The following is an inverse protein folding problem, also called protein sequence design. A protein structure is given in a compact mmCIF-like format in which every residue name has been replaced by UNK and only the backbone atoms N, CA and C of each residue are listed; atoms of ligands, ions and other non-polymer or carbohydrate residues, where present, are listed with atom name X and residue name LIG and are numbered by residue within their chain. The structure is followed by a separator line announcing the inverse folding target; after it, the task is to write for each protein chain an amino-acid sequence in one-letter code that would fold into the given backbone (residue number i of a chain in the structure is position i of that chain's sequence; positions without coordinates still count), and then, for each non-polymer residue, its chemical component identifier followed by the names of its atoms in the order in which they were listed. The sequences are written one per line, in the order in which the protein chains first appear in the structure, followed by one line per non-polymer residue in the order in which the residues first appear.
data_IF_075410532090
#
_entry.id   IF_075410532090
#
_cell.length_a   1.000
_cell.length_b   1.000
_cell.length_c   1.000
_cell.angle_alpha   90.00
_cell.angle_beta   90.00
_cell.angle_gamma   90.00
#
_symmetry.space_group_name_H-M   'P 1'
#
loop_
_entity.id
_entity.type
_entity.pdbx_description
1 polymer ?
#
# COMPACT_ATOMS: atom_id res chain seq x y z
N UNK A 1 20.03 -37.05 -24.15
CA UNK A 1 20.04 -36.11 -23.83
C UNK A 1 18.33 -36.00 -23.88
N UNK A 2 17.40 -35.57 -23.36
CA UNK A 2 15.83 -35.90 -23.67
C UNK A 2 15.68 -34.35 -23.63
N UNK A 3 14.77 -34.40 -24.94
CA UNK A 3 14.40 -33.33 -25.15
C UNK A 3 13.61 -32.08 -24.34
N UNK A 4 13.69 -31.40 -23.28
CA UNK A 4 12.60 -30.78 -22.51
C UNK A 4 11.16 -30.14 -23.34
N UNK A 5 10.22 -31.16 -22.87
CA UNK A 5 9.36 -30.42 -23.59
C UNK A 5 8.94 -28.86 -23.08
N UNK A 6 8.30 -28.73 -24.38
CA UNK A 6 7.89 -27.04 -24.45
C UNK A 6 7.14 -27.01 -23.27
N UNK A 7 7.08 -25.60 -23.23
CA UNK A 7 6.11 -24.70 -21.60
C UNK A 7 4.84 -24.91 -22.20
N UNK A 8 3.84 -25.94 -21.22
CA UNK A 8 2.67 -25.71 -21.47
C UNK A 8 1.74 -24.08 -21.63
N UNK A 9 1.42 -24.04 -22.50
CA UNK A 9 0.84 -22.47 -23.27
C UNK A 9 0.01 -22.21 -21.92
N UNK A 10 0.46 -21.30 -20.92
CA UNK A 10 -0.81 -20.85 -20.02
C UNK A 10 -1.86 -20.15 -20.64
N UNK A 11 -3.08 -20.38 -20.47
CA UNK A 11 -3.96 -20.08 -21.07
C UNK A 11 -4.13 -18.07 -20.95
N UNK A 12 -4.31 -17.35 -21.74
CA UNK A 12 -3.94 -16.07 -21.68
C UNK A 12 -5.25 -15.58 -20.48
N UNK A 13 -5.34 -14.87 -19.63
CA UNK A 13 -6.01 -14.54 -18.52
C UNK A 13 -6.48 -13.24 -18.98
N UNK A 14 -6.03 -12.41 -19.91
CA UNK A 14 -6.02 -11.45 -20.50
C UNK A 14 -7.49 -11.00 -20.43
N UNK A 15 -8.42 -12.04 -21.47
CA UNK A 15 -9.88 -11.72 -21.59
C UNK A 15 -11.00 -11.66 -20.26
N UNK A 16 -10.14 -11.80 -19.08
CA UNK A 16 -10.91 -12.18 -17.75
C UNK A 16 -11.01 -10.64 -17.27
N UNK A 17 -9.53 -10.01 -17.55
CA UNK A 17 -9.52 -8.46 -17.17
C UNK A 17 -10.34 -7.70 -18.28
N UNK A 18 -10.06 -7.69 -19.40
CA UNK A 18 -11.15 -7.35 -20.32
C UNK A 18 -12.42 -7.19 -19.92
N UNK A 19 -12.94 -8.59 -19.90
CA UNK A 19 -14.01 -8.79 -19.66
C UNK A 19 -14.47 -7.95 -18.32
N UNK A 20 -14.03 -8.04 -17.53
CA UNK A 20 -14.16 -6.97 -15.72
C UNK A 20 -13.97 -5.64 -16.32
N UNK A 21 -13.21 -5.17 -16.97
CA UNK A 21 -12.83 -3.53 -17.32
C UNK A 21 -14.16 -3.26 -18.20
N UNK A 22 -14.53 -4.38 -19.07
CA UNK A 22 -16.00 -4.19 -20.16
C UNK A 22 -17.40 -3.88 -19.36
N UNK A 23 -17.26 -4.92 -18.35
CA UNK A 23 -18.45 -5.04 -17.43
C UNK A 23 -18.43 -3.68 -16.33
N UNK A 24 -17.33 -3.32 -15.99
CA UNK A 24 -17.44 -2.24 -15.15
C UNK A 24 -17.67 -0.69 -15.68
N UNK A 25 -17.47 -0.78 -16.85
CA UNK A 25 -17.74 0.33 -17.69
C UNK A 25 -19.19 0.66 -17.97
N UNK A 26 -19.56 -0.58 -18.36
CA UNK A 26 -21.33 -0.51 -18.73
C UNK A 26 -22.35 -0.66 -17.72
N UNK A 27 -21.44 -0.62 -16.72
CA UNK A 27 -22.62 -1.23 -15.55
C UNK A 27 -22.46 0.58 -14.88
N UNK A 28 -21.04 0.93 -14.56
CA UNK A 28 -21.13 2.08 -14.42
C UNK A 28 -22.29 3.45 -15.07
N UNK A 29 -22.25 2.79 -16.83
CA UNK A 29 -23.42 3.95 -17.66
C UNK A 29 -24.41 3.81 -17.07
N UNK A 30 -25.03 2.40 -16.86
CA UNK A 30 -26.34 1.73 -16.75
C UNK A 30 -26.67 2.80 -15.17
N UNK A 31 -25.44 2.38 -14.53
CA UNK A 31 -26.33 3.15 -12.77
C UNK A 31 -26.12 4.74 -13.15
N UNK A 32 -25.09 5.23 -13.63
CA UNK A 32 -25.99 6.82 -13.98
C UNK A 32 -26.84 7.13 -15.09
N UNK A 33 -27.22 6.49 -15.62
CA UNK A 33 -28.11 6.48 -16.57
C UNK A 33 -29.93 6.06 -15.69
N UNK A 34 -29.47 5.42 -14.67
CA UNK A 34 -30.76 5.06 -13.88
C UNK A 34 -31.04 6.58 -12.82
N UNK A 35 -29.66 6.97 -11.87
CA UNK A 35 -29.57 8.07 -11.48
C UNK A 35 -30.39 9.33 -12.28
N UNK A 36 -29.87 9.51 -13.39
CA UNK A 36 -30.72 10.44 -14.87
C UNK A 36 -31.98 10.23 -14.57
N UNK A 37 -32.31 9.22 -14.48
CA UNK A 37 -33.86 8.68 -15.09
C UNK A 37 -34.87 9.41 -13.72
N UNK A 38 -33.65 9.42 -12.67
CA UNK A 38 -34.92 8.76 -11.40
C UNK A 38 -34.89 10.24 -10.15
N UNK A 39 -33.44 10.98 -10.74
CA UNK A 39 -33.34 11.69 -9.46
C UNK A 39 -32.70 11.32 -8.28
N UNK A 40 -32.69 9.89 -7.87
CA UNK A 40 -32.34 9.22 -6.75
C UNK A 40 -31.20 9.50 -5.91
N UNK A 41 -30.95 9.60 -5.14
CA UNK A 41 -29.53 10.06 -3.88
C UNK A 41 -29.04 8.85 -3.86
N UNK A 42 -29.84 7.74 -3.74
CA UNK A 42 -29.17 6.96 -4.04
C UNK A 42 -28.63 5.89 -4.93
N UNK A 43 -29.14 6.43 -5.59
CA UNK A 43 -28.53 5.52 -7.15
C UNK A 43 -27.06 7.08 -7.65
N UNK A 44 -27.55 7.95 -7.10
CA UNK A 44 -26.02 8.79 -7.59
C UNK A 44 -25.03 7.83 -6.56
N UNK A 45 -25.12 7.59 -5.20
CA UNK A 45 -23.95 6.69 -4.67
C UNK A 45 -23.67 5.55 -5.41
N UNK A 46 -24.26 5.04 -5.23
CA UNK A 46 -24.65 3.73 -6.14
C UNK A 46 -23.12 3.80 -7.35
N UNK A 47 -24.03 4.78 -8.18
CA UNK A 47 -23.09 4.79 -9.33
C UNK A 47 -21.48 5.75 -9.14
N UNK A 48 -21.45 6.58 -8.52
CA UNK A 48 -20.35 6.95 -7.70
C UNK A 48 -19.14 6.70 -7.02
N UNK A 49 -19.45 5.39 -6.35
CA UNK A 49 -18.94 4.67 -6.08
C UNK A 49 -18.19 3.55 -7.05
N UNK A 50 -19.08 3.13 -7.91
CA UNK A 50 -18.52 2.27 -9.07
C UNK A 50 -17.29 3.29 -9.92
N UNK A 51 -17.80 4.16 -10.17
CA UNK A 51 -16.65 4.99 -10.25
C UNK A 51 -15.56 4.92 -9.81
N UNK A 52 -15.39 5.38 -8.50
CA UNK A 52 -14.33 5.35 -7.74
C UNK A 52 -13.58 4.40 -7.46
N UNK A 53 -14.26 3.47 -7.62
CA UNK A 53 -13.54 1.65 -7.57
C UNK A 53 -13.23 1.62 -8.64
N UNK A 54 -13.29 2.04 -9.65
CA UNK A 54 -13.06 1.51 -11.53
C UNK A 54 -11.60 2.58 -11.68
N UNK A 55 -11.51 3.69 -10.77
CA UNK A 55 -10.07 4.95 -10.94
C UNK A 55 -9.56 4.23 -9.66
N UNK A 56 -9.73 3.95 -8.75
CA UNK A 56 -8.79 3.41 -7.79
C UNK A 56 -8.22 2.00 -8.39
N UNK A 57 -8.81 1.48 -8.75
CA UNK A 57 -8.55 -0.36 -9.47
C UNK A 57 -7.08 0.09 -10.54
N UNK A 58 -7.69 1.19 -11.48
CA UNK A 58 -6.21 1.53 -12.57
C UNK A 58 -5.04 2.09 -12.11
N UNK A 59 -5.12 3.38 -10.80
CA UNK A 59 -4.38 3.68 -10.18
C UNK A 59 -3.45 2.54 -8.99
N UNK A 60 -4.21 1.78 -8.45
CA UNK A 60 -3.45 0.52 -7.85
C UNK A 60 -2.84 -0.07 -8.81
N UNK A 61 -3.54 -0.49 -10.45
CA UNK A 61 -2.20 -1.20 -10.87
C UNK A 61 -1.18 -0.80 -11.58
N UNK A 62 -1.57 1.29 -11.68
CA UNK A 62 -0.16 1.55 -11.96
C UNK A 62 1.16 1.49 -10.91
N UNK A 63 0.52 1.85 -9.57
CA UNK A 63 1.28 1.98 -8.67
C UNK A 63 1.92 0.72 -8.56
N UNK A 64 1.24 -0.28 -8.73
CA UNK A 64 1.99 -1.70 -8.58
C UNK A 64 3.24 -2.14 -9.36
N UNK A 65 2.44 -1.57 -10.21
CA UNK A 65 3.73 -1.60 -11.36
C UNK A 65 5.08 -1.00 -10.50
N UNK A 66 5.03 0.45 -10.49
CA UNK A 66 5.92 1.53 -10.14
C UNK A 66 6.44 0.79 -8.28
N UNK A 67 5.76 0.06 -7.63
CA UNK A 67 6.44 -0.77 -6.69
C UNK A 67 7.09 -1.82 -6.71
N UNK A 68 6.63 -2.60 -7.73
CA UNK A 68 7.43 -3.91 -8.07
C UNK A 68 8.98 -3.35 -9.03
N UNK A 69 9.44 -2.93 -9.08
CA UNK A 69 10.67 -1.95 -9.37
C UNK A 69 11.52 -2.17 -8.28
N UNK A 70 13.11 -2.92 -8.65
CA UNK A 70 13.67 -3.08 -7.64
C UNK A 70 14.46 -1.89 -7.11
N UNK A 71 14.96 -1.64 -5.85
CA UNK A 71 15.62 -0.66 -5.58
C UNK A 71 16.72 -0.01 -6.56
N UNK A 72 16.83 1.37 -6.54
CA UNK A 72 17.89 2.09 -7.71
C UNK A 72 18.57 2.93 -6.54
N UNK A 73 19.67 3.79 -7.79
CA UNK A 73 20.90 4.56 -6.96
C UNK A 73 19.89 5.86 -6.44
N UNK A 74 18.54 6.25 -6.68
CA UNK A 74 17.57 7.37 -6.01
C UNK A 74 16.41 6.56 -4.84
N UNK A 75 16.57 5.03 -5.08
CA UNK A 75 15.31 4.90 -4.00
C UNK A 75 16.36 3.61 -3.52
N UNK A 76 17.61 3.35 -3.04
CA UNK A 76 18.13 2.46 -2.09
C UNK A 76 16.83 1.31 -1.37
N UNK A 77 15.80 1.77 -0.57
CA UNK A 77 15.10 0.86 -0.16
C UNK A 77 14.22 0.79 -1.00
N UNK A 78 13.78 0.70 -2.70
CA UNK A 78 13.02 0.59 -3.71
C UNK A 78 11.59 1.21 -3.12
N UNK A 79 10.97 0.07 -3.79
CA UNK A 79 9.56 1.79 -4.52
C UNK A 79 8.41 1.39 -3.72
N UNK A 80 8.75 0.15 -2.71
CA UNK A 80 7.09 -0.29 -1.96
C UNK A 80 6.37 0.55 -1.35
N UNK A 81 6.90 1.63 -1.07
CA UNK A 81 6.19 2.65 -0.55
C UNK A 81 5.18 3.18 -1.72
N UNK A 82 5.01 3.56 -2.60
CA UNK A 82 4.05 3.99 -4.02
C UNK A 82 2.81 2.75 -3.80
N UNK A 83 2.75 1.69 -3.01
CA UNK A 83 1.65 1.07 -2.73
C UNK A 83 0.86 1.95 -1.91
N UNK A 84 1.20 2.26 -1.08
CA UNK A 84 0.04 3.29 0.00
C UNK A 84 -0.16 4.56 -0.68
N UNK A 85 0.54 5.05 -1.42
CA UNK A 85 0.21 6.23 -2.38
C UNK A 85 -1.04 6.09 -3.28
N UNK A 86 -0.97 5.14 -3.83
CA UNK A 86 -2.35 4.45 -4.58
C UNK A 86 -3.40 4.11 -3.72
N UNK A 87 -3.24 3.91 -2.36
CA UNK A 87 -4.60 3.59 -1.08
C UNK A 87 -4.81 4.32 -1.02
N UNK A 88 -4.00 5.96 -0.74
CA UNK A 88 -4.38 6.96 0.05
C UNK A 88 -5.06 8.01 -1.41
N UNK A 89 -5.02 7.85 -2.44
CA UNK A 89 -5.38 8.01 -3.40
C UNK A 89 -6.55 7.68 -3.61
N UNK A 90 -7.52 6.87 -3.91
CA UNK A 90 -8.44 5.60 -3.79
C UNK A 90 -9.44 6.61 -2.58
N UNK A 91 -8.40 6.88 -0.90
CA UNK A 91 -9.28 6.94 -0.13
C UNK A 91 -9.93 8.68 -0.24
N UNK A 92 -8.45 9.11 -0.56
CA UNK A 92 -9.15 10.18 -1.39
C UNK A 92 -10.19 10.72 -2.24
N UNK A 93 -10.25 9.82 -2.54
CA UNK A 93 -11.54 10.10 -4.62
C UNK A 93 -12.79 9.67 -3.62
N UNK A 94 -12.50 8.82 -2.46
CA UNK A 94 -14.14 8.22 -1.54
C UNK A 94 -14.26 9.55 -0.60
N UNK A 95 -13.66 9.88 -0.55
CA UNK A 95 -14.22 11.53 0.34
C UNK A 95 -14.43 12.27 -0.27
N UNK A 96 -14.55 12.36 -1.23
CA UNK A 96 -14.65 13.55 -2.40
C UNK A 96 -16.09 12.57 -2.98
N UNK A 97 -16.02 11.66 -3.35
CA UNK A 97 -17.52 11.25 -3.74
C UNK A 97 -18.72 11.22 -2.29
N UNK A 98 -18.20 10.78 -1.23
CA UNK A 98 -19.04 10.55 0.05
C UNK A 98 -19.27 11.95 0.33
N UNK A 99 -18.39 13.20 0.16
CA UNK A 99 -18.70 14.65 0.57
C UNK A 99 -19.61 15.02 -1.01
N UNK A 100 -20.02 14.62 -1.56
CA UNK A 100 -20.58 15.27 -2.43
C UNK A 100 -22.29 14.55 -2.82
N UNK A 101 -22.04 13.28 -2.11
CA UNK A 101 -23.36 12.78 -1.69
C UNK A 101 -23.96 13.30 -0.24
N UNK A 102 -23.41 13.28 0.54
CA UNK A 102 -23.57 14.41 1.75
C UNK A 102 -24.67 15.27 1.35
N UNK A 103 -23.75 16.26 0.31
CA UNK A 103 -24.48 17.49 -0.09
C UNK A 103 -25.47 17.27 -0.90
N UNK A 104 -25.73 16.16 -1.68
CA UNK A 104 -26.62 16.23 -2.84
C UNK A 104 -28.20 15.68 -1.77
N UNK A 105 -27.71 14.56 -0.79
CA UNK A 105 -28.72 14.17 -0.04
C UNK A 105 -29.35 15.10 1.37
N UNK A 106 -28.34 16.52 1.58
CA UNK A 106 -28.79 17.39 2.93
C UNK A 106 -29.54 18.40 1.72
N UNK A 107 -29.33 18.66 0.29
CA UNK A 107 -30.03 19.71 -0.23
C UNK A 107 -31.47 18.89 -0.38
N UNK A 108 -31.44 17.57 -0.73
CA UNK A 108 -33.02 16.97 -0.96
C UNK A 108 -33.55 16.91 0.41
N UNK A 109 -33.26 16.71 1.40
CA UNK A 109 -34.10 16.67 2.70
C UNK A 109 -34.65 18.01 3.10
N UNK A 110 -33.87 19.51 2.63
CA UNK A 110 -34.38 20.40 2.80
C UNK A 110 -35.74 20.83 1.73
N UNK A 111 -35.02 20.24 0.59
CA UNK A 111 -35.88 20.34 -0.57
C UNK A 111 -36.55 19.38 -1.23
N UNK A 112 -37.67 18.42 -0.87
CA UNK A 112 -38.19 17.16 -1.34
C UNK A 112 -38.45 17.41 -2.29
N UNK A 113 -37.86 16.46 -3.43
CA UNK A 113 -37.95 16.11 -5.28
C UNK A 113 -38.46 14.90 -5.62
N UNK A 114 -39.62 14.74 -5.70
CA UNK A 114 -40.37 13.36 -6.52
C UNK A 114 -39.45 12.62 -7.07
N UNK A 115 -39.59 11.39 -6.81
CA UNK A 115 -38.16 10.70 -7.63
C UNK A 115 -39.33 10.10 -8.83
N UNK A 116 -38.92 10.51 -10.06
CA UNK A 116 -39.27 9.80 -11.18
C UNK A 116 -39.09 8.79 -11.56
N UNK A 117 -40.05 8.09 -12.60
CA UNK A 117 -39.63 6.55 -13.00
C UNK A 117 -39.08 5.85 -12.74
N UNK A 118 -39.33 5.39 -11.16
CA UNK A 118 -38.22 4.82 -9.90
C UNK A 118 -38.81 3.33 -11.12
N UNK A 119 -39.90 3.15 -11.37
CA UNK A 119 -39.95 1.52 -11.99
C UNK A 119 -38.64 1.13 -12.81
N UNK A 120 -38.61 1.92 -13.70
CA UNK A 120 -37.09 1.91 -14.87
C UNK A 120 -36.03 2.39 -14.26
N UNK A 121 -36.10 3.28 -13.46
CA UNK A 121 -34.49 2.97 -12.43
C UNK A 121 -33.97 2.03 -12.08
N UNK A 122 -34.57 1.78 -10.99
CA UNK A 122 -34.81 0.26 -10.31
C UNK A 122 -34.78 -0.86 -11.29
N UNK A 123 -35.22 -0.91 -12.45
CA UNK A 123 -34.80 -1.90 -13.37
C UNK A 123 -33.77 -1.69 -14.36
N UNK A 124 -32.95 -0.75 -14.45
CA UNK A 124 -31.49 -0.14 -14.90
C UNK A 124 -30.76 -0.27 -14.13
N UNK A 125 -30.54 -0.18 -12.90
CA UNK A 125 -29.61 -0.50 -11.76
C UNK A 125 -29.72 -2.25 -11.40
N UNK A 126 -30.89 -2.37 -11.25
CA UNK A 126 -30.51 -4.29 -11.09
C UNK A 126 -30.10 -4.75 -12.08
N UNK A 127 -30.10 -4.48 -13.81
CA UNK A 127 -29.71 -5.11 -14.52
C UNK A 127 -28.20 -4.96 -15.05
N UNK A 128 -27.62 -3.84 -14.26
CA UNK A 128 -26.43 -3.19 -13.94
C UNK A 128 -25.70 -4.61 -12.65
N UNK A 129 -26.61 -4.64 -12.09
CA UNK A 129 -26.19 -5.54 -10.76
C UNK A 129 -26.38 -7.31 -11.17
N UNK A 130 -27.06 -7.38 -12.07
CA UNK A 130 -27.24 -8.86 -12.64
C UNK A 130 -25.83 -9.03 -13.84
N UNK A 131 -25.34 -8.21 -14.38
CA UNK A 131 -23.98 -7.82 -15.20
C UNK A 131 -22.81 -8.09 -14.37
N UNK A 132 -22.93 -7.46 -12.95
CA UNK A 132 -21.66 -7.60 -12.17
C UNK A 132 -21.54 -8.65 -11.54
N UNK A 133 -23.04 -9.79 -11.45
CA UNK A 133 -22.82 -10.69 -10.48
C UNK A 133 -22.78 -11.64 -11.69
N UNK A 134 -22.96 -12.01 -12.76
CA UNK A 134 -22.80 -12.55 -13.80
C UNK A 134 -20.96 -12.86 -14.30
N UNK A 135 -20.54 -11.17 -14.74
CA UNK A 135 -18.73 -11.24 -14.38
C UNK A 135 -18.21 -12.01 -13.27
N UNK A 136 -18.70 -11.79 -12.26
CA UNK A 136 -18.18 -12.12 -10.35
C UNK A 136 -18.08 -13.27 -10.43
N UNK A 137 -19.39 -14.02 -11.18
CA UNK A 137 -18.97 -15.50 -11.00
C UNK A 137 -18.16 -16.12 -11.88
N UNK A 138 -17.62 -15.45 -13.48
CA UNK A 138 -17.01 -16.04 -14.31
C UNK A 138 -15.56 -15.97 -13.81
N UNK A 139 -15.14 -14.75 -13.06
CA UNK A 139 -14.53 -14.43 -12.90
C UNK A 139 -14.04 -15.18 -11.20
N UNK A 140 -14.68 -15.77 -10.37
CA UNK A 140 -14.60 -16.43 -9.21
C UNK A 140 -14.45 -17.81 -9.79
N UNK A 141 -14.98 -18.44 -10.79
CA UNK A 141 -15.00 -19.54 -11.59
C UNK A 141 -13.48 -19.83 -12.07
N UNK A 142 -13.08 -18.70 -12.88
CA UNK A 142 -11.64 -18.72 -13.72
C UNK A 142 -10.44 -18.82 -12.60
N UNK A 143 -11.01 -17.78 -11.51
CA UNK A 143 -9.37 -17.56 -10.42
C UNK A 143 -9.05 -19.05 -9.84
N UNK A 144 -10.40 -19.50 -9.12
CA UNK A 144 -10.59 -21.19 -8.74
C UNK A 144 -9.88 -22.00 -9.86
N UNK A 145 -10.79 -22.24 -11.00
CA UNK A 145 -10.05 -23.10 -11.56
C UNK A 145 -8.42 -23.03 -12.47
N UNK A 146 -7.53 -21.59 -12.47
CA UNK A 146 -6.26 -21.39 -13.02
C UNK A 146 -5.49 -21.09 -12.25
N UNK A 147 -5.85 -21.28 -10.61
CA UNK A 147 -5.58 -20.98 -9.28
C UNK A 147 -4.67 -19.05 -9.69
N UNK A 148 -5.56 -18.30 -10.07
CA UNK A 148 -5.21 -16.83 -10.10
C UNK A 148 -5.91 -15.90 -9.22
N UNK A 149 -4.51 -15.68 -7.65
CA UNK A 149 -5.67 -14.74 -6.69
C UNK A 149 -5.95 -13.15 -7.44
N UNK A 150 -5.30 -13.03 -8.24
CA UNK A 150 -6.17 -11.68 -9.24
C UNK A 150 -7.47 -12.02 -9.25
N UNK A 151 -7.74 -12.67 -10.40
CA UNK A 151 -9.37 -12.88 -10.75
C UNK A 151 -10.18 -13.54 -9.99
N UNK A 152 -9.78 -13.97 -8.46
CA UNK A 152 -10.70 -14.33 -7.42
C UNK A 152 -10.57 -12.96 -6.59
N UNK A 153 -9.72 -11.95 -6.50
CA UNK A 153 -10.13 -11.00 -5.63
C UNK A 153 -10.71 -9.87 -6.80
N UNK A 154 -10.77 -9.72 -7.70
CA UNK A 154 -11.68 -8.81 -8.88
C UNK A 154 -13.26 -9.15 -8.73
N UNK A 155 -13.13 -10.85 -8.57
CA UNK A 155 -14.42 -11.09 -8.63
C UNK A 155 -15.24 -11.18 -6.82
N UNK A 156 -14.48 -11.07 -6.43
CA UNK A 156 -14.76 -10.93 -4.83
C UNK A 156 -15.09 -9.22 -4.97
N UNK A 157 -14.19 -8.69 -5.08
CA UNK A 157 -14.53 -7.09 -5.48
C UNK A 157 -16.22 -6.83 -6.22
N UNK A 158 -16.18 -7.43 -7.65
CA UNK A 158 -18.07 -7.16 -8.00
C UNK A 158 -18.75 -7.77 -7.06
N UNK A 159 -18.43 -8.73 -6.35
CA UNK A 159 -19.62 -9.22 -5.60
C UNK A 159 -20.01 -8.31 -4.59
N UNK A 160 -19.09 -7.35 -3.92
CA UNK A 160 -19.18 -6.17 -3.17
C UNK A 160 -20.17 -5.48 -4.14
N UNK A 161 -20.31 -4.66 -5.21
CA UNK A 161 -20.84 -3.94 -5.95
C UNK A 161 -22.43 -4.52 -6.08
N UNK A 162 -22.32 -5.37 -5.84
CA UNK A 162 -23.50 -6.43 -6.00
C UNK A 162 -24.42 -6.24 -4.65
N UNK A 163 -23.77 -6.35 -3.86
CA UNK A 163 -24.40 -6.31 -2.26
C UNK A 163 -24.95 -4.75 -2.11
N UNK A 164 -24.04 -4.01 -2.52
CA UNK A 164 -24.00 -2.71 -2.44
C UNK A 164 -25.35 -2.18 -2.81
N UNK A 165 -25.79 -2.56 -4.62
CA UNK A 165 -26.04 -2.17 -5.53
C UNK A 165 -28.03 -2.71 -4.58
N UNK A 166 -27.43 -4.00 -4.40
CA UNK A 166 -28.97 -4.66 -4.17
C UNK A 166 -29.60 -4.20 -2.46
N UNK A 167 -28.68 -3.58 -2.34
CA UNK A 167 -29.36 -2.89 -0.80
C UNK A 167 -29.75 -1.42 -1.12
N UNK A 168 -29.27 -1.04 -2.28
CA UNK A 168 -29.80 0.26 -2.77
C UNK A 168 -30.87 0.30 -3.38
N UNK A 169 -31.09 -0.90 -3.72
CA UNK A 169 -32.10 -1.40 -4.62
C UNK A 169 -33.56 -1.83 -4.10
N UNK A 170 -33.02 -2.66 -2.77
CA UNK A 170 -34.34 -2.91 -1.27
C UNK A 170 -34.92 -1.56 -0.85
N UNK A 171 -33.67 -0.93 -1.26
CA UNK A 171 -34.36 0.60 -0.14
C UNK A 171 -35.27 1.36 -1.05
N UNK A 172 -35.04 1.58 -2.41
CA UNK A 172 -35.50 2.15 -3.48
C UNK A 172 -37.17 1.26 -3.60
N UNK A 173 -37.38 -0.06 -3.33
CA UNK A 173 -38.66 -0.66 -3.74
C UNK A 173 -39.38 -0.27 -2.47
N UNK A 174 -38.52 -0.93 -1.19
CA UNK A 174 -39.48 -0.09 0.36
C UNK A 174 -39.74 1.71 -0.05
N UNK A 175 -39.24 1.94 -0.55
CA UNK A 175 -39.66 3.84 -0.95
C UNK A 175 -41.02 3.47 -2.21
N UNK A 176 -40.81 2.73 -3.27
CA UNK A 176 -42.05 2.55 -4.24
C UNK A 176 -43.16 2.12 -3.86
N UNK A 177 -43.16 1.13 -2.50
CA UNK A 177 -44.07 0.37 -2.28
C UNK A 177 -45.01 1.67 -0.66
N UNK A 178 -43.92 2.33 -0.19
CA UNK A 178 -44.67 3.43 1.15
C UNK A 178 -44.84 4.60 0.30
N UNK A 179 -44.01 5.10 -0.32
CA UNK A 179 -44.47 6.66 -0.97
C UNK A 179 -43.58 7.37 -0.19
N UNK A 180 -42.61 7.17 0.37
CA UNK A 180 -41.99 7.99 1.44
C UNK A 180 -40.68 8.66 1.09
N UNK A 181 -40.78 9.58 0.16
CA UNK A 181 -39.73 10.25 -0.22
C UNK A 181 -38.95 10.65 0.19
N UNK A 182 -38.43 11.08 1.60
CA UNK A 182 -37.78 11.41 2.44
C UNK A 182 -36.77 10.43 2.56
N UNK A 183 -36.88 9.13 2.52
CA UNK A 183 -36.57 7.86 2.60
C UNK A 183 -34.94 8.14 1.16
N UNK A 184 -35.18 8.25 0.35
CA UNK A 184 -34.33 8.02 -0.50
C UNK A 184 -33.11 8.94 0.12
N UNK A 185 -32.88 9.80 0.39
CA UNK A 185 -31.93 10.76 1.19
C UNK A 185 -31.26 10.30 2.53
N UNK A 186 -32.31 9.98 3.08
CA UNK A 186 -32.37 9.04 4.25
C UNK A 186 -30.81 8.23 4.27
N UNK A 187 -31.13 7.10 3.28
CA UNK A 187 -30.45 6.14 3.11
C UNK A 187 -29.37 6.62 2.68
N UNK A 188 -29.05 7.72 1.10
CA UNK A 188 -28.29 8.17 0.63
C UNK A 188 -27.16 8.72 1.81
N UNK A 189 -27.48 9.31 2.72
CA UNK A 189 -26.92 9.87 3.78
C UNK A 189 -26.06 8.93 4.88
N UNK A 190 -27.14 7.86 5.15
CA UNK A 190 -26.52 6.64 5.94
C UNK A 190 -25.02 5.44 5.25
N UNK A 191 -25.18 5.66 3.27
CA UNK A 191 -24.61 5.00 2.81
C UNK A 191 -23.34 6.22 2.74
N UNK A 192 -23.27 7.45 2.63
CA UNK A 192 -22.45 8.78 2.35
C UNK A 192 -21.55 8.38 3.85
N UNK A 193 -22.22 8.20 5.20
CA UNK A 193 -21.07 8.54 6.35
C UNK A 193 -20.72 6.74 6.40
N UNK A 194 -21.30 5.82 6.03
CA UNK A 194 -20.75 4.12 5.99
C UNK A 194 -19.00 4.45 4.79
N UNK A 195 -19.24 5.06 4.10
CA UNK A 195 -18.30 5.45 2.56
C UNK A 195 -17.25 6.51 3.17
N UNK A 196 -17.96 7.48 4.12
CA UNK A 196 -16.73 8.22 4.61
C UNK A 196 -15.88 7.54 5.83
N UNK A 197 -16.58 6.48 6.56
CA UNK A 197 -15.69 5.69 7.50
C UNK A 197 -14.32 5.12 6.74
N UNK A 198 -15.07 4.06 5.26
CA UNK A 198 -14.30 3.80 4.61
C UNK A 198 -13.01 4.05 4.15
N UNK A 199 -13.46 5.43 3.31
CA UNK A 199 -12.54 6.66 3.23
C UNK A 199 -11.48 7.17 4.09
N UNK A 200 -11.85 7.17 5.01
CA UNK A 200 -11.04 8.15 6.20
C UNK A 200 -10.08 6.88 6.76
N UNK A 201 -10.53 5.65 7.03
CA UNK A 201 -9.91 4.36 7.64
C UNK A 201 -8.66 4.04 6.99
N UNK A 202 -8.76 3.61 4.98
CA UNK A 202 -7.89 3.75 3.97
C UNK A 202 -7.07 4.60 4.15
N UNK A 203 -7.58 6.00 4.16
CA UNK A 203 -6.47 7.74 4.67
C UNK A 203 -5.26 7.38 5.90
N UNK A 204 -6.06 6.62 6.96
CA UNK A 204 -4.95 6.74 7.73
C UNK A 204 -4.21 5.10 7.56
N UNK A 205 -4.56 4.09 7.09
CA UNK A 205 -3.92 3.13 6.73
C UNK A 205 -2.46 3.54 6.06
N UNK A 206 -2.75 4.41 4.61
CA UNK A 206 -1.95 5.20 4.16
C UNK A 206 -1.28 5.53 4.60
N UNK A 207 -1.35 6.60 5.20
CA UNK A 207 -0.55 7.31 6.34
C UNK A 207 0.25 6.89 7.20
N UNK A 208 -0.26 5.60 7.47
CA UNK A 208 0.64 4.62 8.86
C UNK A 208 1.62 4.17 7.78
N UNK A 209 1.50 3.60 6.89
CA UNK A 209 2.79 2.66 5.75
C UNK A 209 3.77 3.67 5.41
N UNK A 210 3.31 4.85 5.49
CA UNK A 210 4.19 5.75 4.82
C UNK A 210 5.11 6.49 5.87
N UNK A 211 4.57 6.28 6.95
CA UNK A 211 5.44 7.05 8.67
C UNK A 211 5.87 5.87 9.04
N UNK A 212 6.49 4.64 8.40
CA UNK A 212 7.54 2.98 8.86
C UNK A 212 6.64 2.50 9.84
N UNK A 213 5.41 2.71 10.01
CA UNK A 213 4.62 1.36 10.50
C UNK A 213 4.93 0.19 10.76
N UNK A 214 5.38 -0.40 12.07
CA UNK A 214 5.60 -1.97 12.25
C UNK A 214 5.27 -2.63 11.61
N UNK A 215 5.62 -3.83 11.26
CA UNK A 215 4.96 -5.09 10.26
C UNK A 215 3.73 -5.59 11.45
N UNK A 216 3.11 -6.27 10.41
CA UNK A 216 1.39 -7.08 10.81
C UNK A 216 2.47 -8.15 12.54
N UNK A 217 1.51 -7.96 13.71
CA UNK A 217 1.55 -8.35 14.67
C UNK A 217 1.86 -9.79 14.43
N UNK A 218 0.95 -10.98 13.96
CA UNK A 218 1.06 -11.97 13.52
C UNK A 218 2.94 -12.21 13.06
N UNK A 219 3.31 -11.72 12.08
CA UNK A 219 4.67 -11.66 11.77
C UNK A 219 5.31 -11.59 12.98
N UNK A 220 5.22 -10.39 13.76
CA UNK A 220 6.10 -9.63 14.68
C UNK A 220 6.11 -10.66 15.91
N UNK A 221 5.36 -11.26 16.08
CA UNK A 221 5.00 -12.89 16.58
C UNK A 221 6.13 -13.97 16.72
N UNK A 222 6.02 -13.88 15.02
CA UNK A 222 7.00 -15.31 14.87
C UNK A 222 8.71 -15.28 14.82
N UNK A 223 8.90 -13.55 14.74
CA UNK A 223 10.35 -12.97 15.04
C UNK A 223 10.41 -12.75 16.49
N UNK A 224 9.68 -12.88 17.17
CA UNK A 224 9.76 -12.87 18.57
C UNK A 224 10.17 -14.42 19.13
N UNK A 225 9.21 -15.08 18.60
CA UNK A 225 9.70 -16.36 18.85
C UNK A 225 10.43 -17.06 18.38
N UNK A 226 11.42 -16.88 17.41
CA UNK A 226 12.50 -17.19 16.89
C UNK A 226 13.85 -16.50 17.72
N UNK A 227 13.72 -15.65 17.97
CA UNK A 227 14.59 -14.83 18.94
C UNK A 227 14.47 -15.75 20.29
N UNK A 228 13.29 -15.63 20.98
CA UNK A 228 13.21 -16.83 21.93
C UNK A 228 14.37 -18.13 22.33
N UNK A 229 14.29 -18.51 21.08
CA UNK A 229 15.24 -19.55 20.78
C UNK A 229 16.44 -19.49 21.45
N UNK A 230 16.83 -18.59 20.96
CA UNK A 230 18.29 -17.69 20.66
C UNK A 230 18.81 -17.17 22.05
N UNK A 231 17.43 -16.17 23.09
CA UNK A 231 17.59 -16.30 24.53
C UNK A 231 17.89 -17.44 25.09
N UNK A 232 17.57 -18.62 24.87
CA UNK A 232 17.73 -19.79 25.94
C UNK A 232 19.07 -19.70 25.83
N UNK A 233 19.92 -19.63 24.95
CA UNK A 233 21.25 -19.91 24.11
C UNK A 233 22.16 -18.83 25.22
N UNK A 234 21.58 -17.85 25.95
CA UNK A 234 22.31 -16.53 26.47
C UNK A 234 22.53 -15.66 25.40
N UNK A 235 22.15 -15.52 24.32
CA UNK A 235 21.94 -14.20 23.48
C UNK A 235 20.91 -13.16 23.87
N UNK A 236 21.42 -11.91 24.49
CA UNK A 236 20.30 -10.88 24.48
C UNK A 236 19.75 -10.06 23.08
N UNK A 237 18.58 -9.54 23.36
CA UNK A 237 18.30 -8.39 22.17
C UNK A 237 17.94 -7.31 22.61
N UNK A 238 18.49 -6.09 22.25
CA UNK A 238 17.62 -4.95 22.48
C UNK A 238 17.33 -4.26 20.95
N UNK A 239 16.32 -3.06 20.99
CA UNK A 239 15.90 -2.19 19.96
C UNK A 239 15.31 -2.92 18.97
N UNK A 240 14.47 -4.53 19.05
CA UNK A 240 13.82 -4.59 17.79
C UNK A 240 13.25 -3.53 17.47
N UNK A 241 13.65 -2.99 15.86
CA UNK A 241 12.55 -2.36 15.21
C UNK A 241 12.07 -2.88 14.06
N UNK A 242 10.94 -2.88 13.62
CA UNK A 242 10.27 -3.16 12.37
C UNK A 242 10.01 -2.47 11.62
N UNK A 243 9.29 -2.14 10.08
CA UNK A 243 8.90 -1.58 9.09
C UNK A 243 8.71 -2.37 8.13
N UNK A 244 6.96 -1.62 7.27
CA UNK A 244 6.77 -2.46 6.43
C UNK A 244 6.98 -1.08 4.98
N UNK A 245 7.03 -1.94 3.60
CA UNK A 245 7.06 -0.57 2.56
C UNK A 245 6.40 -2.13 1.72
N UNK A 246 5.13 -1.96 1.35
CA UNK A 246 4.42 -2.54 0.77
C UNK A 246 4.45 -4.06 1.33
N UNK A 247 5.04 -4.96 0.27
CA UNK A 247 5.33 -6.07 0.00
C UNK A 247 6.57 -6.36 0.89
N UNK A 248 7.89 -5.77 1.54
CA UNK A 248 9.03 -5.77 1.63
C UNK A 248 8.95 -5.42 3.22
N UNK A 249 9.95 -6.25 3.96
CA UNK A 249 9.95 -5.75 5.48
C UNK A 249 11.11 -5.62 5.61
N UNK A 250 10.96 -4.48 6.47
CA UNK A 250 12.91 -4.24 7.17
C UNK A 250 12.75 -4.44 8.62
N UNK A 251 14.22 -5.19 9.11
CA UNK A 251 13.82 -5.38 10.59
C UNK A 251 15.25 -4.90 10.74
N UNK A 252 15.32 -4.00 11.80
CA UNK A 252 16.79 -4.36 12.53
C UNK A 252 16.94 -4.85 14.09
N UNK A 253 18.19 -4.90 14.82
CA UNK A 253 18.08 -5.71 15.83
C UNK A 253 19.51 -5.03 16.50
N UNK A 254 19.89 -5.22 17.62
CA UNK A 254 20.94 -5.13 18.69
C UNK A 254 20.99 -6.70 19.02
N UNK A 255 22.16 -7.08 18.67
CA UNK A 255 22.51 -8.71 18.82
C UNK A 255 23.93 -8.60 20.11
N UNK A 256 23.80 -8.78 21.61
CA UNK A 256 24.47 -9.20 22.72
C UNK A 256 25.07 -10.43 22.58
N UNK A 257 25.80 -10.13 22.54
CA UNK A 257 26.95 -11.57 22.99
C UNK A 257 28.20 -11.65 23.96
N UNK A 258 28.88 -12.50 24.25
CA UNK A 258 29.60 -12.33 25.52
C UNK A 258 31.08 -11.65 24.65
N UNK A 259 31.94 -10.95 25.27
CA UNK A 259 32.90 -9.87 24.64
C UNK A 259 34.12 -10.80 24.21
N UNK A 260 34.11 -12.23 25.11
CA UNK A 260 35.32 -13.12 24.38
C UNK A 260 34.94 -13.86 23.02
N UNK A 261 33.72 -13.47 22.19
CA UNK A 261 33.71 -13.78 20.89
C UNK A 261 34.58 -12.79 19.87
N UNK A 262 35.41 -14.44 18.90
CA UNK A 262 35.59 -13.45 17.76
C UNK A 262 34.85 -12.68 17.01
N UNK A 263 34.94 -11.87 16.00
CA UNK A 263 34.49 -11.46 14.99
C UNK A 263 33.26 -12.39 14.22
N UNK A 264 34.59 -13.62 13.80
CA UNK A 264 33.77 -14.69 13.40
C UNK A 264 32.96 -15.60 13.77
N UNK A 265 32.78 -15.27 15.07
CA UNK A 265 31.79 -16.24 15.79
C UNK A 265 30.68 -15.89 15.96
N UNK A 266 30.82 -14.28 16.11
CA UNK A 266 29.45 -13.23 16.06
C UNK A 266 29.03 -13.09 14.94
N UNK A 267 29.81 -13.14 13.34
CA UNK A 267 29.42 -13.07 12.21
C UNK A 267 28.28 -14.51 11.67
N UNK A 268 28.79 -15.52 12.78
CA UNK A 268 28.31 -17.00 12.08
C UNK A 268 27.23 -16.68 13.21
N UNK A 269 26.70 -16.57 13.55
CA UNK A 269 25.63 -16.38 14.70
C UNK A 269 24.35 -15.49 14.31
N UNK A 270 24.75 -14.11 13.64
CA UNK A 270 24.30 -13.20 13.01
C UNK A 270 23.70 -13.53 11.80
N UNK A 271 24.45 -14.28 11.31
CA UNK A 271 24.04 -15.22 9.70
C UNK A 271 22.78 -16.13 10.17
N UNK A 272 23.05 -17.04 11.24
CA UNK A 272 21.88 -18.15 11.59
C UNK A 272 20.87 -17.47 12.18
N UNK A 273 20.86 -16.53 12.34
CA UNK A 273 19.55 -15.64 13.21
C UNK A 273 19.02 -14.96 11.87
N UNK A 274 19.72 -14.57 11.19
CA UNK A 274 19.37 -13.83 9.49
C UNK A 274 18.54 -15.42 8.64
N UNK A 275 19.22 -15.95 8.50
CA UNK A 275 18.47 -17.25 8.08
C UNK A 275 17.44 -17.23 8.85
N UNK A 276 17.18 -18.51 9.98
CA UNK A 276 15.91 -18.71 10.34
C UNK A 276 14.59 -17.57 10.81
N UNK A 277 14.91 -16.20 10.58
CA UNK A 277 13.84 -15.02 10.47
C UNK A 277 13.76 -15.13 8.78
N UNK A 278 14.70 -15.15 7.91
CA UNK A 278 14.21 -15.00 6.50
C UNK A 278 13.44 -16.25 6.14
N UNK A 279 13.85 -17.40 6.62
CA UNK A 279 12.82 -18.90 6.35
C UNK A 279 11.49 -18.38 6.58
N UNK A 280 11.44 -17.86 7.61
CA UNK A 280 9.86 -17.24 8.44
C UNK A 280 8.93 -16.25 7.42
N UNK A 281 10.15 -15.18 7.29
CA UNK A 281 9.51 -14.17 6.72
C UNK A 281 9.72 -13.77 5.28
N UNK A 282 9.67 -14.24 4.09
CA UNK A 282 10.22 -13.81 3.23
C UNK A 282 10.10 -12.35 2.42
N UNK A 283 10.92 -12.15 1.89
CA UNK A 283 10.96 -10.56 1.84
C UNK A 283 11.27 -9.85 2.91
N UNK A 284 12.16 -10.23 3.57
CA UNK A 284 12.72 -9.16 4.82
C UNK A 284 14.27 -9.25 4.36
N UNK A 285 14.38 -7.95 4.79
CA UNK A 285 15.53 -6.97 4.89
C UNK A 285 15.96 -6.90 5.95
N UNK A 286 17.10 -7.82 6.73
CA UNK A 286 17.56 -7.53 8.09
C UNK A 286 18.96 -6.87 8.19
N UNK A 287 19.14 -6.13 9.03
CA UNK A 287 20.24 -5.11 9.83
C UNK A 287 20.28 -5.61 11.25
N UNK A 288 21.55 -6.61 11.47
CA UNK A 288 21.79 -6.58 13.05
C UNK A 288 22.93 -5.80 13.44
N UNK A 289 23.04 -5.63 14.50
CA UNK A 289 24.32 -5.16 15.10
C UNK A 289 24.95 -5.82 16.44
N UNK A 290 26.02 -6.18 16.12
CA UNK A 290 26.77 -6.98 17.38
C UNK A 290 27.38 -5.96 18.40
N UNK A 291 27.09 -6.41 19.59
CA UNK A 291 27.50 -5.66 20.82
C UNK A 291 27.78 -6.66 21.63
N UNK A 292 28.67 -6.38 22.25
CA UNK A 292 29.65 -7.16 23.81
C UNK A 292 28.73 -6.54 25.06
N UNK A 293 27.85 -8.08 25.47
CA UNK A 293 27.29 -8.09 26.74
C UNK A 293 28.19 -7.42 28.09
N UNK A 294 29.26 -7.40 28.02
CA UNK A 294 29.69 -6.78 28.94
C UNK A 294 29.83 -5.00 28.85
N UNK A 295 29.96 -4.67 27.96
CA UNK A 295 29.99 -3.36 27.61
C UNK A 295 28.75 -2.26 27.88
N UNK A 296 28.74 -1.12 28.71
CA UNK A 296 27.76 -0.96 29.02
C UNK A 296 27.52 0.52 28.48
N UNK A 297 28.40 0.54 27.89
CA UNK A 297 27.76 1.48 26.17
C UNK A 297 26.99 0.67 25.35
N UNK A 298 26.68 -0.63 25.33
CA UNK A 298 25.53 -1.51 24.78
C UNK A 298 24.31 -0.86 24.57
N UNK A 299 23.87 -0.77 26.32
CA UNK A 299 22.69 -0.44 26.81
C UNK A 299 22.05 0.75 26.66
N UNK A 300 23.34 1.73 26.60
CA UNK A 300 23.65 3.11 26.60
C UNK A 300 22.21 3.71 25.20
N UNK A 301 22.76 2.91 24.21
CA UNK A 301 21.81 3.43 22.87
C UNK A 301 20.36 3.53 22.80
N UNK A 302 19.66 2.77 23.96
CA UNK A 302 18.20 3.36 24.22
C UNK A 302 17.75 4.06 24.79
N UNK A 303 19.35 4.96 26.32
CA UNK A 303 18.59 6.17 26.23
C UNK A 303 18.35 7.02 25.46
N UNK A 304 19.57 7.72 24.77
CA UNK A 304 20.17 8.39 23.24
C UNK A 304 18.70 8.67 22.57
N UNK A 305 17.57 7.66 22.34
CA UNK A 305 16.42 7.64 21.28
C UNK A 305 15.51 8.15 22.33
N UNK A 306 15.43 8.13 23.45
CA UNK A 306 14.25 8.68 24.43
C UNK A 306 14.35 9.99 24.63
N UNK A 307 16.03 10.94 24.10
CA UNK A 307 16.50 12.00 24.78
C UNK A 307 17.28 11.78 25.65
N UNK A 308 18.08 11.16 26.19
CA UNK A 308 18.66 11.34 27.48
C UNK A 308 20.30 11.53 26.71
N UNK A 309 20.79 12.66 27.80
CA UNK A 309 22.84 12.60 27.34
C UNK A 309 22.96 11.10 27.59
N UNK A 310 24.15 11.43 26.08
CA UNK A 310 25.29 10.26 26.52
C UNK A 310 25.77 10.08 27.93
N UNK A 311 26.02 8.80 28.44
CA UNK A 311 26.84 8.44 29.84
C UNK A 311 28.42 8.77 28.96
N UNK A 312 29.47 9.41 29.83
CA UNK A 312 30.22 9.88 29.19
C UNK A 312 31.17 8.48 29.13
N UNK A 313 31.89 8.08 28.01
CA UNK A 313 33.13 7.69 27.28
C UNK A 313 33.79 7.11 28.37
N UNK A 314 33.73 5.69 29.02
CA UNK A 314 34.93 5.63 29.40
C UNK A 314 36.38 5.58 29.04
N UNK A 315 37.63 6.40 29.73
CA UNK A 315 38.63 6.34 29.51
C UNK A 315 39.18 4.97 28.73
N UNK A 316 39.23 4.83 27.33
CA UNK A 316 39.54 3.22 26.84
C UNK A 316 40.88 2.74 27.92
N UNK A 317 40.69 2.02 28.88
CA UNK A 317 41.88 1.08 29.39
C UNK A 317 42.26 0.32 28.55
N UNK A 318 43.36 0.74 28.36
CA UNK A 318 44.39 0.85 27.31
C UNK A 318 44.72 -0.32 27.54
N UNK A 319 44.81 -1.45 26.87
CA UNK A 319 45.07 -3.04 26.77
C UNK A 319 46.55 -2.89 26.12
N UNK A 320 47.69 -2.53 27.47
CA UNK A 320 48.70 -2.16 26.53
C UNK A 320 49.19 -3.91 26.61
N UNK A 321 48.96 -4.71 25.43
CA UNK A 321 50.15 -5.50 25.26
C UNK A 321 51.21 -5.60 24.92
N UNK A 322 52.39 -6.09 25.44
CA UNK A 322 53.87 -5.75 25.62
C UNK A 322 54.08 -6.52 24.04
N UNK A 323 54.05 -5.01 22.76
CA UNK A 323 54.85 -5.84 21.67
C UNK A 323 55.92 -5.96 21.95
N UNK A 324 57.34 -7.08 21.05
CA UNK A 324 58.40 -7.13 21.89
C UNK A 324 58.63 -6.42 20.17
N UNK A 325 59.70 -5.15 20.68
CA UNK A 325 60.80 -4.12 19.83
C UNK A 325 61.29 -5.15 18.94
N UNK A 326 61.05 -4.50 16.86
CA UNK A 326 61.22 -5.40 16.11
C UNK A 326 62.54 -4.49 16.34
N UNK A 327 63.84 -4.02 16.47
CA UNK A 327 64.60 -3.54 15.25
C UNK A 327 64.78 -3.49 14.26
N UNK A 328 64.40 -1.94 13.54
CA UNK A 328 64.81 -2.09 11.86
C UNK A 328 64.22 -0.56 11.87
N UNK A 329 65.17 0.28 11.61
CA UNK A 329 64.60 1.63 11.00
C UNK A 329 64.32 1.86 9.86
N UNK A 330 62.91 2.04 9.28
CA UNK A 330 62.17 2.71 7.73
C UNK A 330 60.98 3.52 8.02
N UNK A 331 61.07 3.73 9.21
CA UNK A 331 59.65 4.82 9.55
C UNK A 331 59.41 6.20 8.99
N UNK A 332 60.56 6.99 7.70
CA UNK A 332 60.51 8.09 7.61
C UNK A 332 59.86 8.58 6.34
N UNK A 333 59.28 6.98 5.30
CA UNK A 333 59.00 7.18 3.81
C UNK A 333 57.55 7.35 3.56
N UNK A 334 56.59 6.66 4.29
CA UNK A 334 55.52 6.35 4.48
C UNK A 334 54.78 7.71 4.74
N UNK A 335 54.99 8.87 5.00
CA UNK A 335 54.18 9.87 5.55
C UNK A 335 54.51 11.23 4.47
N UNK A 336 54.93 10.94 3.20
CA UNK A 336 55.08 11.95 2.02
C UNK A 336 54.12 11.57 0.46
N UNK A 337 53.64 10.32 0.53
CA UNK A 337 52.48 9.91 -0.28
C UNK A 337 51.13 10.36 -0.07
N UNK A 338 50.55 10.65 0.74
CA UNK A 338 49.22 10.65 0.98
C UNK A 338 48.91 11.92 0.69
N UNK A 339 49.41 13.31 0.47
CA UNK A 339 49.10 14.60 0.70
C UNK A 339 48.78 14.92 -1.43
N UNK A 340 49.13 14.48 -2.19
CA UNK A 340 48.68 14.83 -3.38
C UNK A 340 47.80 14.70 -4.67
N UNK A 341 46.57 14.03 -4.26
CA UNK A 341 45.57 13.71 -4.94
C UNK A 341 44.38 14.23 -4.86
N UNK A 342 44.39 15.56 -4.16
CA UNK A 342 43.14 16.47 -4.16
C UNK A 342 43.50 17.46 -5.94
N UNK A 343 42.51 17.85 -6.43
CA UNK A 343 42.88 18.95 -7.64
C UNK A 343 43.22 18.14 -8.86
N UNK A 344 41.99 17.61 -9.73
CA UNK A 344 42.19 17.72 -11.06
C UNK A 344 40.99 16.54 -11.41
N UNK A 345 39.72 17.60 -12.27
CA UNK A 345 38.68 17.06 -13.17
C UNK A 345 37.60 17.51 -12.88
N UNK A 346 37.15 19.09 -13.68
CA UNK A 346 36.18 19.51 -13.71
C UNK A 346 35.83 18.88 -15.48
N UNK A 347 34.11 18.97 -15.63
CA UNK A 347 33.68 19.31 -16.91
C UNK A 347 32.95 18.13 -17.61
N UNK A 348 31.82 18.29 -17.62
CA UNK A 348 31.00 18.48 -19.22
C UNK A 348 29.32 18.20 -18.87
N UNK A 349 28.40 18.67 -19.89
CA UNK A 349 27.08 18.74 -19.32
C UNK A 349 26.06 18.05 -20.26
N UNK A 350 25.26 17.55 -19.82
CA UNK A 350 23.88 17.93 -20.60
C UNK A 350 23.44 16.68 -21.91
N UNK A 351 21.84 16.29 -21.95
CA UNK A 351 21.14 15.57 -22.90
C UNK A 351 20.51 14.18 -22.52
N UNK A 352 19.42 13.92 -22.10
CA UNK A 352 18.14 14.30 -23.01
C UNK A 352 16.61 13.86 -21.40
N UNK A 353 15.72 14.52 -21.69
CA UNK A 353 14.40 14.56 -22.21
C UNK A 353 13.78 13.44 -22.81
N UNK A 354 12.70 13.40 -21.97
CA UNK A 354 11.41 12.04 -22.05
C UNK A 354 11.59 11.04 -20.93
N UNK A 355 10.55 10.65 -19.90
CA UNK A 355 8.77 10.67 -20.84
C UNK A 355 8.07 10.79 -19.55
N UNK A 356 7.20 11.79 -19.18
CA UNK A 356 5.74 12.23 -18.76
C UNK A 356 4.88 12.15 -19.95
N UNK A 357 4.54 11.11 -20.50
CA UNK A 357 2.98 11.02 -21.12
C UNK A 357 2.09 10.58 -20.22
N UNK A 358 2.02 9.37 -19.24
CA UNK A 358 1.34 8.50 -18.65
C UNK A 358 0.52 9.37 -17.62
N UNK A 359 1.47 10.01 -17.10
CA UNK A 359 0.56 10.78 -15.69
C UNK A 359 -0.72 11.69 -16.22
N UNK A 360 -0.46 12.44 -17.67
CA UNK A 360 -0.85 13.37 -17.86
C UNK A 360 -2.66 13.09 -18.20
N UNK A 361 -2.93 11.65 -18.22
CA UNK A 361 -4.18 11.01 -18.52
C UNK A 361 -5.23 10.78 -17.28
N UNK A 362 -3.96 10.42 -15.84
CA UNK A 362 -5.21 10.62 -14.66
C UNK A 362 -5.51 11.89 -14.44
N UNK A 363 -4.72 13.39 -15.03
CA UNK A 363 -5.15 15.38 -14.59
C UNK A 363 -5.90 15.31 -15.66
N UNK A 364 -6.49 14.38 -16.75
CA UNK A 364 -7.52 14.45 -18.04
C UNK A 364 -8.99 14.28 -17.66
N UNK A 365 -8.86 13.25 -16.76
CA UNK A 365 -10.47 12.73 -16.28
C UNK A 365 -10.57 13.38 -15.10
N UNK A 366 -10.13 14.17 -14.01
CA UNK A 366 -10.11 15.00 -13.09
C UNK A 366 -10.27 16.27 -13.68
N UNK A 367 -9.77 16.74 -14.76
CA UNK A 367 -10.37 18.18 -15.29
C UNK A 367 -11.74 17.51 -16.28
N UNK A 368 -11.97 16.51 -16.58
CA UNK A 368 -13.29 16.11 -17.04
C UNK A 368 -14.19 16.32 -16.29
N UNK A 369 -14.25 15.54 -15.21
CA UNK A 369 -14.85 15.91 -14.12
C UNK A 369 -15.39 17.10 -13.68
N UNK A 370 -14.39 17.51 -12.98
CA UNK A 370 -15.00 19.40 -12.94
C UNK A 370 -15.54 20.16 -14.17
N UNK A 371 -15.13 19.85 -15.22
CA UNK A 371 -15.68 20.69 -16.33
C UNK A 371 -16.85 20.24 -16.18
N UNK A 372 -17.76 18.90 -16.58
CA UNK A 372 -18.88 18.56 -16.40
C UNK A 372 -19.70 18.91 -15.05
N UNK A 373 -19.30 18.95 -13.89
CA UNK A 373 -20.11 19.16 -12.68
C UNK A 373 -19.50 21.24 -12.78
N UNK A 374 -18.48 21.58 -13.67
CA UNK A 374 -18.93 23.50 -13.49
C UNK A 374 -19.93 23.99 -14.30
N UNK A 375 -20.22 22.99 -15.20
CA UNK A 375 -20.81 23.71 -16.71
C UNK A 375 -22.49 23.92 -16.10
N UNK A 376 -22.40 23.11 -14.76
CA UNK A 376 -24.12 22.95 -14.00
C UNK A 376 -24.32 24.08 -12.87
N UNK A 377 -23.05 24.69 -12.35
CA UNK A 377 -23.66 25.46 -11.53
C UNK A 377 -23.55 26.71 -12.27
N UNK A 378 -22.75 27.06 -13.41
CA UNK A 378 -23.47 28.27 -14.79
C UNK A 378 -24.09 28.44 -15.00
N UNK A 379 -25.31 27.83 -15.11
CA UNK A 379 -26.52 27.79 -15.47
C UNK A 379 -27.77 27.83 -14.76
N UNK A 380 -27.22 28.29 -13.43
CA UNK A 380 -28.47 27.78 -12.61
C UNK A 380 -28.04 29.87 -11.15
N UNK A 381 -27.30 30.36 -11.85
CA UNK A 381 -26.78 31.73 -11.42
C UNK A 381 -27.49 32.34 -12.18
#
# INVERSE_FOLDING_TARGET
MNPAAPPATTPSLARFAWLSILAAILTIGLKAQAYRMTGSVGLLSDAAESLVNLVAAIVALTMLGFAARPADSHHPFGHGKAEYFSSGFEGALILVAAGGIVWAAWERLGHPQPLARLDIGIAVSAAAGFINLAVARVLLRAGRKYGSITLEADGKHLMSDVWTTGAILLALGGIAWTGWQWLDPAIAFLAAVQIVWSGLELMIRSASGLLDAAIPEAEMMDIERILEGYRAEGIQFHDLRTRAAGMQRFMTVHVLVPGSYTVQAGHDLLERIEADIGAALPNIVIVTHLEPLEDAASFAHDQIERGLPRPEPRQKTEVTRPVPAARGGWGMACRMAGAALLVAGGGASMVLAGDYADIAMGASLLGLMLALWGGRIAKRA
#
